data_IF_575296628449
#
_entry.id   IF_575296628449
#
_cell.length_a   1.000
_cell.length_b   1.000
_cell.length_c   1.000
_cell.angle_alpha   90.00
_cell.angle_beta   90.00
_cell.angle_gamma   90.00
#
_symmetry.space_group_name_H-M   'P 1'
#
loop_
_entity.id
_entity.type
_entity.pdbx_description
1 polymer ?
#
# COMPACT_ATOMS: atom_id res chain seq x y z
N UNK A 1 15.67 6.56 -24.31
CA UNK A 1 14.53 5.64 -24.22
C UNK A 1 15.00 4.40 -22.88
N UNK A 2 15.89 4.86 -22.14
CA UNK A 2 16.51 3.75 -21.11
C UNK A 2 15.86 4.00 -19.81
N UNK A 3 15.93 5.73 -19.36
CA UNK A 3 15.74 6.22 -18.17
C UNK A 3 14.50 6.22 -17.57
N UNK A 4 12.83 5.80 -18.42
CA UNK A 4 11.80 5.39 -18.04
C UNK A 4 11.71 3.67 -17.76
N UNK A 5 12.25 2.74 -18.32
CA UNK A 5 12.72 1.35 -18.56
C UNK A 5 13.11 1.42 -16.72
N UNK A 6 14.02 1.66 -16.53
CA UNK A 6 15.08 1.62 -15.44
C UNK A 6 14.33 2.44 -14.07
N UNK A 7 13.36 3.62 -14.24
CA UNK A 7 12.49 3.80 -13.41
C UNK A 7 11.35 2.86 -12.98
N UNK A 8 10.73 1.93 -14.01
CA UNK A 8 9.75 1.23 -13.92
C UNK A 8 10.10 -0.31 -13.41
N UNK A 9 11.37 -0.65 -13.69
CA UNK A 9 12.07 -1.42 -12.98
C UNK A 9 12.19 -1.56 -11.57
N UNK A 10 12.91 -0.45 -11.05
CA UNK A 10 12.85 0.11 -9.84
C UNK A 10 11.52 -0.26 -8.86
N UNK A 11 10.91 0.28 -9.33
CA UNK A 11 9.04 0.43 -8.79
C UNK A 11 8.79 -1.40 -8.34
N UNK A 12 8.99 -1.61 -9.69
CA UNK A 12 8.56 -3.02 -9.63
C UNK A 12 8.83 -3.92 -8.50
N UNK A 13 10.68 -3.74 -8.38
CA UNK A 13 11.16 -4.24 -7.59
C UNK A 13 10.88 -4.16 -6.13
N UNK A 14 10.90 -2.84 -6.24
CA UNK A 14 10.29 -2.39 -4.90
C UNK A 14 9.01 -2.98 -4.51
N UNK A 15 8.20 -3.18 -5.23
CA UNK A 15 6.90 -3.52 -5.22
C UNK A 15 7.06 -5.23 -4.96
N UNK A 16 7.90 -6.19 -4.99
CA UNK A 16 8.13 -7.27 -5.24
C UNK A 16 8.63 -7.30 -3.83
N UNK A 17 9.40 -6.47 -3.37
CA UNK A 17 9.85 -6.83 -1.73
C UNK A 17 9.17 -6.49 -1.18
N UNK A 18 8.27 -4.97 -0.71
CA UNK A 18 7.35 -5.21 -0.17
C UNK A 18 6.38 -6.18 -0.19
N UNK A 19 6.00 -7.05 -1.69
CA UNK A 19 5.27 -8.28 -1.39
C UNK A 19 6.00 -9.49 -0.91
N UNK A 20 7.25 -9.74 -0.44
CA UNK A 20 7.52 -10.74 -0.19
C UNK A 20 7.15 -10.62 1.25
N UNK A 21 7.32 -9.17 1.89
CA UNK A 21 7.32 -8.86 3.21
C UNK A 21 5.83 -8.86 3.44
N UNK A 22 4.91 -8.77 3.25
CA UNK A 22 3.74 -9.25 3.58
C UNK A 22 3.48 -10.44 3.27
N UNK A 23 3.84 -11.27 2.90
CA UNK A 23 3.49 -12.86 2.48
C UNK A 23 4.29 -13.68 3.19
N UNK A 24 5.60 -13.55 3.50
CA UNK A 24 6.86 -14.17 4.57
C UNK A 24 6.96 -13.71 5.67
N UNK A 25 7.04 -12.12 6.04
CA UNK A 25 7.67 -11.36 7.06
C UNK A 25 6.04 -11.03 7.91
N UNK A 26 4.78 -10.81 7.92
CA UNK A 26 3.93 -10.34 8.45
C UNK A 26 3.24 -11.60 8.59
N UNK A 27 3.27 -12.60 7.79
CA UNK A 27 2.45 -13.84 8.04
C UNK A 27 2.51 -14.65 8.56
N UNK A 28 3.47 -14.58 9.54
CA UNK A 28 4.53 -15.67 10.51
C UNK A 28 3.57 -15.11 11.83
N UNK A 29 3.04 -16.13 12.74
CA UNK A 29 3.11 -16.07 14.12
C UNK A 29 3.79 -15.22 14.91
N UNK A 30 4.48 -14.41 14.37
CA UNK A 30 6.05 -13.66 14.76
C UNK A 30 5.23 -12.41 15.86
N UNK A 31 4.30 -11.70 15.37
CA UNK A 31 3.71 -10.56 15.51
C UNK A 31 1.78 -10.67 15.99
N UNK A 32 1.71 -9.73 17.23
CA UNK A 32 0.60 -9.77 17.91
C UNK A 32 -0.21 -9.69 16.68
N UNK A 33 -1.37 -9.88 16.34
CA UNK A 33 -2.77 -9.66 15.48
C UNK A 33 -2.59 -8.68 15.18
N UNK A 34 -2.63 -7.59 15.74
CA UNK A 34 -2.76 -6.33 15.74
C UNK A 34 -1.98 -4.98 14.66
N UNK A 35 -1.01 -6.06 14.75
CA UNK A 35 0.43 -4.90 14.44
C UNK A 35 0.10 -5.65 13.04
N UNK A 36 0.36 -7.10 13.00
CA UNK A 36 0.02 -7.51 11.66
C UNK A 36 -1.41 -7.01 10.91
N UNK A 37 -2.22 -6.82 11.54
CA UNK A 37 -3.59 -6.53 10.35
C UNK A 37 -3.15 -4.67 10.03
N UNK A 38 -2.58 -3.87 10.97
CA UNK A 38 -1.69 -2.35 10.55
C UNK A 38 -1.16 -2.66 9.39
N UNK A 39 0.20 -2.91 9.92
CA UNK A 39 1.25 -3.20 9.02
C UNK A 39 1.02 -3.56 7.83
N UNK A 40 0.12 -5.08 7.33
CA UNK A 40 -0.33 -5.05 5.92
C UNK A 40 -1.14 -4.03 5.38
N UNK A 41 -2.17 -3.17 6.21
CA UNK A 41 -2.88 -2.04 5.39
C UNK A 41 -2.00 -1.11 5.08
N UNK A 42 -1.26 -0.90 6.30
CA UNK A 42 -0.23 0.35 5.60
C UNK A 42 0.85 0.35 4.48
N UNK A 43 1.44 -1.22 4.38
CA UNK A 43 2.19 -1.54 3.08
C UNK A 43 1.23 -1.52 1.93
N UNK A 44 -0.05 -2.04 1.68
CA UNK A 44 -0.98 -2.05 0.97
C UNK A 44 -1.40 -0.63 0.21
N UNK A 45 -1.56 0.47 1.15
CA UNK A 45 -2.04 1.43 0.86
C UNK A 45 -0.83 2.39 0.60
N UNK A 46 0.41 1.88 0.49
CA UNK A 46 2.26 2.19 -0.21
C UNK A 46 1.99 2.27 -1.50
N UNK A 47 1.40 0.65 -1.64
CA UNK A 47 2.05 -0.10 -2.61
C UNK A 47 0.54 0.09 -4.09
N UNK A 48 -0.58 0.44 -3.29
CA UNK A 48 -1.24 1.35 -4.40
C UNK A 48 -0.92 2.67 -4.43
N UNK A 49 -0.16 3.31 -3.99
CA UNK A 49 0.28 4.57 -4.50
C UNK A 49 1.44 4.74 -5.35
N UNK A 50 2.34 3.60 -4.92
CA UNK A 50 3.19 3.50 -6.08
C UNK A 50 2.53 3.18 -7.69
N UNK A 51 1.06 2.08 -7.42
CA UNK A 51 0.53 1.55 -9.02
C UNK A 51 -0.06 2.80 -9.32
N UNK A 52 -0.62 3.47 -8.58
CA UNK A 52 -1.22 4.82 -9.12
C UNK A 52 -0.24 5.82 -9.81
N UNK A 53 1.00 6.19 -9.37
CA UNK A 53 1.70 7.05 -9.82
C UNK A 53 2.69 6.74 -10.83
N UNK A 54 2.90 5.06 -10.68
CA UNK A 54 3.73 4.98 -11.84
C UNK A 54 3.30 3.91 -12.66
N UNK A 55 2.46 3.31 -13.06
CA UNK A 55 1.75 2.12 -13.92
C UNK A 55 0.40 3.28 -14.62
N UNK A 56 -0.63 4.34 -13.67
CA UNK A 56 -1.64 4.56 -14.08
C UNK A 56 -1.36 6.29 -14.89
N UNK A 57 0.38 6.26 -15.00
CA UNK A 57 0.80 7.59 -15.81
C UNK A 57 0.22 9.26 -14.91
N UNK A 58 -0.39 8.72 -13.60
CA UNK A 58 -0.92 10.28 -13.33
C UNK A 58 0.31 11.06 -12.29
N UNK A 59 1.42 10.58 -12.75
CA UNK A 59 2.83 11.51 -12.07
C UNK A 59 2.55 12.92 -13.13
N UNK A 60 2.45 12.73 -14.56
CA UNK A 60 1.82 14.21 -15.33
C UNK A 60 0.63 14.53 -15.20
N UNK A 61 -0.39 14.06 -14.39
CA UNK A 61 -1.67 14.88 -14.60
C UNK A 61 -1.89 15.86 -13.20
N UNK A 62 -2.64 16.52 -13.66
CA UNK A 62 -2.72 18.05 -12.59
C UNK A 62 -3.26 17.39 -10.80
N UNK A 63 -2.25 17.92 -10.37
CA UNK A 63 -2.11 18.21 -8.83
C UNK A 63 -3.29 17.59 -8.42
N UNK A 64 -4.48 18.22 -8.49
CA UNK A 64 -5.76 17.72 -7.26
C UNK A 64 -5.86 16.31 -8.19
N UNK A 65 -6.14 15.57 -8.52
CA UNK A 65 -6.25 14.61 -9.46
C UNK A 65 -5.33 13.52 -8.82
N UNK A 66 -4.07 13.36 -8.54
CA UNK A 66 -2.94 13.23 -8.09
C UNK A 66 -2.88 12.73 -6.75
N UNK A 67 -3.81 14.28 -6.23
CA UNK A 67 -3.82 13.93 -4.64
C UNK A 67 -4.91 13.18 -4.17
N UNK A 68 -6.39 13.41 -4.95
CA UNK A 68 -7.09 12.68 -4.98
C UNK A 68 -7.47 10.71 -5.01
N UNK A 69 -6.18 10.71 -5.97
CA UNK A 69 -5.66 9.00 -5.90
C UNK A 69 -5.22 8.55 -5.04
N UNK A 70 -3.83 9.30 -4.72
CA UNK A 70 -3.35 8.88 -3.49
C UNK A 70 -3.85 9.07 -2.00
N UNK A 71 -4.55 9.72 -1.87
CA UNK A 71 -5.51 10.18 -0.38
C UNK A 71 -6.75 8.87 -0.42
N UNK A 72 -7.09 8.38 -1.45
CA UNK A 72 -8.07 7.31 -1.46
C UNK A 72 -7.73 6.27 -0.63
N UNK A 73 -6.13 5.38 -1.35
CA UNK A 73 -5.63 4.30 -0.20
C UNK A 73 -5.78 4.54 1.10
N UNK A 74 -5.21 5.70 1.58
CA UNK A 74 -5.22 6.45 2.98
C UNK A 74 -6.59 6.22 3.61
N UNK A 75 -7.61 7.09 3.04
CA UNK A 75 -8.84 6.57 3.50
C UNK A 75 -9.57 5.81 3.56
N UNK A 76 -9.26 4.63 2.93
CA UNK A 76 -9.41 3.30 2.88
C UNK A 76 -9.20 2.44 3.92
N UNK A 77 -8.02 2.36 4.15
CA UNK A 77 -7.06 1.97 5.00
C UNK A 77 -7.66 2.65 6.49
N UNK A 78 -8.00 3.70 6.59
CA UNK A 78 -7.90 4.16 7.99
C UNK A 78 -9.33 3.96 8.33
N UNK A 79 -10.95 4.05 7.04
CA UNK A 79 -11.70 3.30 7.57
C UNK A 79 -12.09 1.78 7.95
N UNK A 80 -11.30 0.90 7.26
CA UNK A 80 -11.15 -0.61 7.43
C UNK A 80 -10.56 -0.53 9.01
N UNK A 81 -9.61 0.10 9.03
CA UNK A 81 -8.96 -0.37 10.62
C UNK A 81 -9.52 0.43 11.58
N UNK A 82 -10.26 1.36 11.28
CA UNK A 82 -11.27 1.57 12.25
C UNK A 82 -12.44 0.98 12.73
N UNK A 83 -13.40 0.20 11.44
CA UNK A 83 -14.06 -1.13 11.99
C UNK A 83 -13.32 -1.80 12.29
N UNK A 84 -11.80 -2.27 12.16
CA UNK A 84 -11.25 -3.59 12.67
C UNK A 84 -10.99 -3.25 14.55
N UNK A 85 -10.73 -2.00 14.46
CA UNK A 85 -10.83 -1.72 15.81
C UNK A 85 -11.73 -1.29 16.80
N UNK A 86 -12.81 -0.77 16.15
CA UNK A 86 -14.23 -0.45 16.53
C UNK A 86 -15.06 -1.99 16.82
N UNK A 87 -14.97 -2.87 16.64
CA UNK A 87 -15.87 -4.37 16.47
C UNK A 87 -15.44 -4.78 17.49
N UNK A 88 -16.01 -4.59 18.65
CA UNK A 88 -15.68 -5.47 19.77
C UNK A 88 -15.37 -7.19 19.32
N UNK A 89 -14.31 -8.08 20.04
CA UNK A 89 -14.19 -9.39 19.22
C UNK A 89 -15.30 -10.12 20.30
N UNK A 90 -16.32 -10.67 19.06
CA UNK A 90 -17.20 -11.40 19.54
C UNK A 90 -16.63 -12.95 19.76
N UNK A 91 -16.65 -13.00 21.17
CA UNK A 91 -16.08 -14.14 21.91
C UNK A 91 -16.57 -15.21 21.26
#
# INVERSE_FOLDING_TARGET
MSARRERVTMVWLGLMVLTCVTTWGLSKDLFVPAVAVVGIFLIAAVKVSYVVLDFMELRNAPIPVRVAFQAWPIVVAVVILGFWFATPAII
#
